data_IF_434456314227
#
_entry.id   IF_434456314227
#
_cell.length_a   1.000
_cell.length_b   1.000
_cell.length_c   1.000
_cell.angle_alpha   90.00
_cell.angle_beta   90.00
_cell.angle_gamma   90.00
#
_symmetry.space_group_name_H-M   'P 1'
#
loop_
_entity.id
_entity.type
_entity.pdbx_description
1 polymer ?
#
# COMPACT_ATOMS: atom_id res chain seq x y z
N UNK A 1 19.17 -12.21 -23.43
CA UNK A 1 19.52 -11.95 -22.01
C UNK A 1 18.62 -11.23 -21.18
N UNK A 2 18.19 -12.15 -20.14
CA UNK A 2 16.99 -11.76 -19.45
C UNK A 2 18.14 -10.79 -18.16
N UNK A 3 16.88 -9.91 -17.77
CA UNK A 3 17.79 -8.66 -17.29
C UNK A 3 17.15 -9.43 -15.82
N UNK A 4 18.46 -9.38 -14.51
CA UNK A 4 18.02 -9.91 -13.48
C UNK A 4 17.02 -8.99 -12.36
N UNK A 5 16.18 -9.59 -12.08
CA UNK A 5 15.08 -9.38 -10.66
C UNK A 5 15.67 -7.49 -9.89
N UNK A 6 16.96 -6.81 -10.42
CA UNK A 6 17.87 -6.04 -9.74
C UNK A 6 17.87 -5.09 -10.67
N UNK A 7 17.31 -5.06 -12.04
CA UNK A 7 17.31 -4.12 -13.09
C UNK A 7 15.96 -4.01 -13.17
N UNK A 8 14.53 -4.84 -13.38
CA UNK A 8 13.08 -4.57 -12.81
C UNK A 8 12.88 -3.60 -12.16
N UNK A 9 13.87 -3.63 -10.51
CA UNK A 9 13.06 -2.48 -9.08
C UNK A 9 13.83 -1.36 -10.12
N UNK A 10 14.73 -0.83 -10.64
CA UNK A 10 15.33 0.51 -10.68
C UNK A 10 14.27 1.87 -11.10
N UNK A 11 12.60 1.43 -11.43
CA UNK A 11 11.51 1.84 -11.83
C UNK A 11 11.87 3.02 -10.43
N UNK A 12 12.03 3.22 -9.44
CA UNK A 12 11.97 3.94 -8.17
C UNK A 12 12.61 4.71 -7.93
N UNK A 13 13.77 5.14 -8.62
CA UNK A 13 15.08 6.12 -8.04
C UNK A 13 15.74 7.13 -9.08
N UNK A 14 15.85 8.10 -8.47
CA UNK A 14 16.48 9.33 -8.78
C UNK A 14 16.95 9.92 -8.00
N UNK A 15 18.28 9.93 -7.94
CA UNK A 15 19.13 11.06 -6.75
C UNK A 15 19.47 12.49 -6.87
N UNK A 16 19.39 13.26 -5.72
CA UNK A 16 20.03 14.86 -5.32
C UNK A 16 19.90 15.06 -3.82
N UNK A 17 21.08 15.95 -3.16
CA UNK A 17 21.12 15.91 -2.01
C UNK A 17 20.58 16.62 -0.84
N UNK A 18 20.83 16.38 0.87
CA UNK A 18 20.06 16.88 1.61
C UNK A 18 20.37 18.11 2.57
N UNK A 19 19.27 18.47 3.33
CA UNK A 19 19.52 19.03 4.37
C UNK A 19 18.45 19.44 5.50
N UNK A 20 18.69 19.25 6.71
CA UNK A 20 18.31 19.07 8.17
C UNK A 20 17.24 19.67 8.42
N UNK A 21 16.28 19.59 9.49
CA UNK A 21 16.28 19.71 10.59
C UNK A 21 15.45 19.65 12.08
N UNK A 22 15.41 19.76 12.80
CA UNK A 22 14.82 18.57 14.33
C UNK A 22 13.24 18.63 15.02
N UNK A 23 12.49 18.32 15.22
CA UNK A 23 11.80 17.93 16.61
C UNK A 23 10.94 18.56 17.46
N UNK A 24 9.71 18.60 17.65
CA UNK A 24 9.79 18.19 19.72
C UNK A 24 7.81 18.88 19.92
N UNK A 25 7.58 18.00 20.94
CA UNK A 25 6.15 17.20 21.28
C UNK A 25 5.08 17.52 22.69
N UNK A 26 3.96 17.32 22.05
CA UNK A 26 3.28 17.53 23.52
C UNK A 26 2.10 16.88 23.70
N UNK A 27 1.35 16.38 24.56
CA UNK A 27 0.12 15.30 24.08
C UNK A 27 -1.10 15.81 24.92
N UNK A 28 -2.36 14.69 24.60
CA UNK A 28 -2.93 14.64 25.98
C UNK A 28 -4.30 13.27 25.51
N UNK A 29 -4.52 12.44 26.81
CA UNK A 29 -4.85 11.20 27.04
C UNK A 29 -6.69 11.00 26.07
N UNK A 30 -6.44 9.41 25.59
CA UNK A 30 -7.48 8.63 25.33
C UNK A 30 -7.40 7.17 25.99
N UNK A 31 -7.66 5.79 25.52
CA UNK A 31 -7.11 4.75 25.69
C UNK A 31 -5.84 4.54 25.10
N UNK A 32 -4.75 5.14 25.50
CA UNK A 32 -3.62 5.12 24.97
C UNK A 32 -3.15 3.92 24.70
N UNK A 33 -2.69 3.39 23.64
CA UNK A 33 -1.84 2.61 23.01
C UNK A 33 -0.73 2.87 22.57
N UNK A 34 0.27 3.25 23.74
CA UNK A 34 1.72 4.27 23.82
C UNK A 34 1.20 5.81 23.16
N UNK A 35 0.04 6.51 23.27
CA UNK A 35 -0.34 8.07 22.77
C UNK A 35 -1.30 7.84 21.56
N UNK A 36 -1.49 6.61 21.02
CA UNK A 36 -2.51 6.54 19.40
C UNK A 36 -3.71 6.27 20.15
N UNK A 37 -4.82 6.98 19.85
CA UNK A 37 -6.54 6.99 19.57
C UNK A 37 -6.76 5.74 18.69
N UNK A 38 -7.57 5.01 18.84
CA UNK A 38 -8.10 4.39 17.88
C UNK A 38 -9.80 4.85 17.52
N UNK A 39 -10.17 4.66 16.14
CA UNK A 39 -11.49 5.13 15.59
C UNK A 39 -12.09 4.17 14.31
N UNK A 40 -11.37 3.00 14.30
CA UNK A 40 -12.01 2.25 13.54
C UNK A 40 -10.92 1.28 13.18
N UNK A 41 -12.05 -0.19 13.14
CA UNK A 41 -11.30 -1.31 13.36
C UNK A 41 -11.95 -2.65 12.77
N UNK A 42 -11.44 -3.51 12.19
CA UNK A 42 -12.39 -4.70 11.61
C UNK A 42 -11.95 -5.99 12.74
N UNK A 43 -12.02 -5.99 13.84
CA UNK A 43 -11.48 -6.93 15.05
C UNK A 43 -13.53 -7.62 14.64
N UNK A 44 -12.71 -8.93 14.86
CA UNK A 44 -14.05 -9.81 15.38
C UNK A 44 -13.07 -11.17 15.81
N UNK A 45 -13.76 -11.79 16.35
CA UNK A 45 -12.97 -13.20 17.19
C UNK A 45 -11.96 -14.07 15.94
N UNK A 46 -12.77 -14.07 14.96
CA UNK A 46 -11.80 -15.10 13.71
C UNK A 46 -10.71 -14.30 12.86
N UNK A 47 -11.09 -12.38 12.97
CA UNK A 47 -10.36 -11.83 12.80
C UNK A 47 -8.68 -12.56 12.13
N UNK A 48 -8.48 -11.97 10.98
CA UNK A 48 -6.18 -12.70 10.95
C UNK A 48 -5.62 -11.53 10.62
N UNK A 49 -6.07 -10.61 10.65
CA UNK A 49 -5.67 -8.76 11.13
C UNK A 49 -6.49 -7.92 11.29
N UNK A 50 -6.02 -7.90 12.48
CA UNK A 50 -6.62 -6.60 12.86
C UNK A 50 -6.09 -5.33 12.52
N UNK A 51 -6.06 -4.44 11.69
CA UNK A 51 -6.51 -2.81 11.34
C UNK A 51 -7.06 -1.90 11.97
N UNK A 52 -6.20 -1.37 13.10
CA UNK A 52 -6.80 -0.03 13.73
C UNK A 52 -6.26 0.85 12.46
N UNK A 53 -7.00 1.95 12.68
CA UNK A 53 -7.26 3.57 11.92
C UNK A 53 -6.90 4.76 13.65
N UNK A 54 -5.81 5.27 13.74
CA UNK A 54 -5.59 6.58 14.61
C UNK A 54 -6.64 7.42 14.26
N UNK A 55 -7.48 8.24 15.08
CA UNK A 55 -8.42 9.48 15.23
C UNK A 55 -7.75 10.69 14.56
N UNK A 56 -6.47 10.70 14.45
CA UNK A 56 -5.62 11.75 13.50
C UNK A 56 -5.60 11.45 12.12
N UNK A 57 -5.75 10.26 11.53
CA UNK A 57 -5.88 9.76 10.39
C UNK A 57 -7.72 9.83 10.07
N UNK A 58 -7.95 11.24 9.50
CA UNK A 58 -9.06 11.81 8.71
C UNK A 58 -8.85 11.61 7.16
N UNK A 59 -10.68 11.34 6.82
CA UNK A 59 -10.55 11.20 5.23
C UNK A 59 -9.84 10.27 4.53
N UNK A 60 -9.57 8.60 5.37
CA UNK A 60 -9.23 7.68 4.83
C UNK A 60 -10.31 6.91 5.04
N UNK A 61 -10.44 5.65 3.75
CA UNK A 61 -11.16 4.47 4.13
C UNK A 61 -9.90 3.30 3.18
N UNK A 62 -9.90 2.13 4.18
CA UNK A 62 -8.89 0.99 3.95
C UNK A 62 -9.81 -0.21 3.26
N UNK A 63 -9.09 -0.85 2.15
CA UNK A 63 -9.43 -2.37 1.57
C UNK A 63 -8.78 -3.07 2.37
N UNK A 64 -8.86 -3.82 3.20
CA UNK A 64 -7.91 -4.93 3.75
C UNK A 64 -8.01 -6.27 2.80
N UNK A 65 -6.72 -6.88 2.65
CA UNK A 65 -6.63 -8.31 2.15
C UNK A 65 -6.26 -8.85 3.01
N UNK A 66 -6.20 -10.22 3.25
CA UNK A 66 -4.89 -10.74 4.11
C UNK A 66 -5.23 -12.35 2.93
N UNK A 67 -4.08 -12.92 2.92
CA UNK A 67 -4.02 -14.46 2.32
C UNK A 67 -2.91 -15.28 2.84
N UNK A 68 -3.08 -16.46 2.70
CA UNK A 68 -2.34 -17.52 3.13
C UNK A 68 -2.15 -18.58 2.39
N UNK A 69 -0.65 -19.61 2.59
CA UNK A 69 -0.57 -20.83 1.67
C UNK A 69 -0.67 -19.93 -0.10
N UNK A 70 0.18 -18.88 -0.31
CA UNK A 70 0.60 -18.61 -1.04
C UNK A 70 1.89 -19.01 -1.56
N UNK A 71 1.60 -19.45 -3.10
CA UNK A 71 2.94 -19.40 -3.98
C UNK A 71 3.60 -18.30 -4.65
N UNK A 72 4.58 -17.47 -4.15
CA UNK A 72 5.00 -16.60 -4.91
C UNK A 72 6.23 -16.73 -5.65
N UNK A 73 6.02 -16.28 -7.21
CA UNK A 73 6.89 -16.80 -7.91
C UNK A 73 6.57 -15.48 -9.41
N UNK A 74 7.32 -15.96 -10.32
CA UNK A 74 7.31 -15.24 -11.51
C UNK A 74 5.81 -15.67 -12.27
N UNK A 75 5.16 -14.52 -13.05
CA UNK A 75 3.95 -14.64 -13.19
C UNK A 75 3.53 -15.02 -14.37
N UNK A 76 2.33 -16.27 -14.52
CA UNK A 76 2.14 -17.50 -16.14
C UNK A 76 1.77 -16.70 -16.73
N UNK A 77 1.24 -16.99 -18.09
CA UNK A 77 0.69 -16.45 -19.12
C UNK A 77 -0.94 -15.70 -18.75
N UNK A 78 -1.38 -16.19 -17.77
CA UNK A 78 -2.92 -15.91 -17.65
C UNK A 78 -2.97 -14.49 -16.86
N UNK A 79 -1.99 -14.68 -16.05
CA UNK A 79 -1.49 -13.23 -15.61
C UNK A 79 -1.24 -12.21 -15.72
N UNK A 80 -0.63 -12.50 -16.91
CA UNK A 80 0.42 -11.81 -17.63
C UNK A 80 -0.64 -11.48 -18.83
N UNK A 81 -1.52 -12.15 -19.17
CA UNK A 81 -2.72 -11.68 -20.37
C UNK A 81 -3.58 -9.93 -19.10
N UNK A 82 -3.99 -11.28 -18.15
CA UNK A 82 -4.30 -10.07 -16.91
C UNK A 82 -3.93 -8.85 -16.72
N UNK A 83 -2.53 -8.54 -16.83
CA UNK A 83 -1.88 -7.21 -16.23
C UNK A 83 -2.09 -6.56 -17.65
N UNK A 84 -2.15 -7.44 -18.88
CA UNK A 84 -1.68 -6.33 -19.96
C UNK A 84 -3.06 -6.12 -21.00
N UNK A 85 -4.17 -6.44 -20.40
CA UNK A 85 -5.85 -6.40 -20.27
C UNK A 85 -6.00 -5.32 -19.40
N UNK A 86 -5.48 -4.72 -18.69
CA UNK A 86 -5.22 -3.79 -17.28
C UNK A 86 -4.47 -2.51 -17.82
N UNK A 87 -3.82 -2.80 -18.70
CA UNK A 87 -3.04 -1.62 -18.97
C UNK A 87 -3.29 -1.01 -20.28
N UNK A 88 -4.11 -1.89 -21.18
CA UNK A 88 -5.05 -1.61 -22.55
C UNK A 88 -6.12 -1.18 -22.08
N UNK A 89 -6.90 -0.95 -20.98
CA UNK A 89 -8.04 -0.55 -20.62
C UNK A 89 -7.31 1.13 -20.06
N UNK A 90 -6.75 0.88 -19.17
CA UNK A 90 -6.17 2.73 -18.91
C UNK A 90 -5.78 3.35 -19.70
N UNK A 91 -5.01 2.87 -20.55
CA UNK A 91 -4.25 3.43 -21.68
C UNK A 91 -5.87 4.01 -22.52
N UNK A 92 -6.60 3.40 -23.00
CA UNK A 92 -7.79 3.66 -23.76
C UNK A 92 -8.83 4.55 -22.85
N UNK A 93 -9.60 4.61 -21.48
CA UNK A 93 -9.89 4.92 -20.65
C UNK A 93 -9.46 5.59 -19.61
N UNK A 94 -8.03 5.22 -19.51
CA UNK A 94 -7.60 5.91 -17.98
C UNK A 94 -7.81 5.16 -16.99
N UNK A 95 -7.42 5.57 -15.58
CA UNK A 95 -7.91 4.84 -14.80
C UNK A 95 -9.01 5.04 -13.99
N UNK A 96 -9.48 4.32 -13.15
CA UNK A 96 -11.16 4.51 -12.65
C UNK A 96 -11.13 5.61 -11.84
N UNK A 97 -12.17 6.80 -11.72
CA UNK A 97 -12.25 7.79 -11.05
C UNK A 97 -11.55 8.94 -11.93
N UNK A 98 -10.45 8.81 -12.74
CA UNK A 98 -9.70 9.68 -13.62
C UNK A 98 -8.85 10.90 -12.93
N UNK A 99 -8.55 11.91 -12.92
CA UNK A 99 -8.05 12.91 -12.36
C UNK A 99 -8.78 13.57 -11.35
N UNK A 100 -9.49 13.24 -10.72
CA UNK A 100 -11.13 13.70 -9.74
C UNK A 100 -9.97 12.71 -8.91
N UNK A 101 -9.89 11.25 -8.99
CA UNK A 101 -9.51 10.28 -7.69
C UNK A 101 -8.00 10.33 -7.61
N UNK A 102 -7.14 11.26 -8.88
CA UNK A 102 -6.13 11.67 -8.17
C UNK A 102 -5.98 12.49 -7.29
N UNK A 103 -6.62 13.45 -8.08
CA UNK A 103 -6.76 15.69 -6.96
C UNK A 103 -7.12 14.44 -5.57
N UNK A 104 -8.02 13.56 -5.25
CA UNK A 104 -8.89 13.55 -3.55
C UNK A 104 -7.53 12.58 -2.77
N UNK A 105 -6.58 11.62 -3.83
CA UNK A 105 -5.60 10.65 -3.38
C UNK A 105 -4.55 11.94 -2.48
N UNK A 106 -4.05 13.06 -3.42
CA UNK A 106 -3.14 13.72 -2.96
C UNK A 106 -4.02 14.85 -2.00
N UNK A 107 -5.29 14.98 -2.09
CA UNK A 107 -5.82 15.69 -0.83
C UNK A 107 -5.92 14.70 0.61
N UNK A 108 -6.09 13.19 0.20
CA UNK A 108 -6.33 12.82 1.29
C UNK A 108 -4.67 12.74 2.35
N UNK A 109 -3.69 11.99 1.94
CA UNK A 109 -2.37 12.51 1.74
C UNK A 109 -1.77 13.65 2.72
N UNK A 110 -1.98 14.77 1.84
CA UNK A 110 -2.11 16.49 2.53
C UNK A 110 -2.54 16.56 3.88
N UNK A 111 -3.08 16.00 4.18
CA UNK A 111 -4.14 16.14 5.58
C UNK A 111 -3.64 16.12 6.77
N UNK A 112 -2.13 15.13 6.70
CA UNK A 112 -0.93 15.14 7.84
C UNK A 112 -0.38 15.96 7.65
N UNK A 113 0.08 16.60 6.58
CA UNK A 113 0.78 17.38 6.07
C UNK A 113 2.19 17.11 5.01
N UNK A 114 2.29 15.88 4.48
CA UNK A 114 2.68 15.38 3.61
C UNK A 114 2.51 16.09 2.10
N UNK A 115 3.67 16.15 1.64
CA UNK A 115 3.62 16.63 -0.04
C UNK A 115 3.25 15.80 -1.02
N UNK A 116 2.49 14.95 -1.23
CA UNK A 116 2.61 14.02 -2.88
C UNK A 116 2.64 14.58 -3.67
N UNK A 117 4.22 15.32 -3.88
CA UNK A 117 4.77 15.70 -5.32
C UNK A 117 6.43 14.88 -5.44
N UNK A 118 6.67 15.29 -6.91
CA UNK A 118 8.07 14.42 -7.85
C UNK A 118 8.61 12.78 -7.34
N UNK A 119 9.41 12.64 -6.23
CA UNK A 119 9.58 11.44 -5.81
C UNK A 119 9.11 10.67 -4.43
N UNK A 120 7.43 11.88 -4.18
CA UNK A 120 6.87 11.26 -3.55
C UNK A 120 5.33 11.06 -3.43
N UNK A 121 5.43 10.76 -5.24
CA UNK A 121 3.84 10.52 -5.95
C UNK A 121 3.54 9.54 -4.94
N UNK A 122 1.56 9.13 -4.95
CA UNK A 122 1.46 7.57 -4.53
C UNK A 122 1.32 6.76 -5.59
N UNK A 123 1.72 5.38 -5.36
CA UNK A 123 2.52 4.78 -6.41
C UNK A 123 2.06 4.56 -7.33
N UNK A 124 0.49 4.61 -7.30
CA UNK A 124 -0.95 4.43 -8.63
C UNK A 124 -0.05 5.29 -9.76
N UNK A 125 0.40 6.43 -9.21
CA UNK A 125 0.71 7.34 -10.40
C UNK A 125 2.05 7.12 -10.88
N UNK A 126 2.90 6.65 -10.46
CA UNK A 126 3.75 6.02 -10.92
C UNK A 126 3.58 4.76 -12.07
N UNK A 127 2.76 3.82 -11.70
CA UNK A 127 1.86 2.62 -12.55
C UNK A 127 1.66 3.21 -13.60
N UNK A 128 0.78 4.59 -13.71
CA UNK A 128 -0.04 5.06 -14.85
C UNK A 128 1.04 5.93 -15.68
N UNK A 129 2.03 6.72 -15.31
CA UNK A 129 3.52 7.08 -16.22
C UNK A 129 3.85 6.42 -16.66
N UNK A 130 4.45 4.99 -15.76
CA UNK A 130 5.07 3.92 -16.39
C UNK A 130 4.26 3.65 -17.27
N UNK A 131 2.82 3.50 -17.63
CA UNK A 131 2.14 2.78 -18.77
C UNK A 131 1.98 3.74 -19.43
N UNK A 132 1.91 4.66 -19.23
CA UNK A 132 1.83 5.96 -20.69
C UNK A 132 3.02 6.03 -21.35
N UNK A 133 4.33 5.78 -20.45
CA UNK A 133 5.76 6.28 -21.51
C UNK A 133 6.31 4.69 -22.31
N UNK A 134 5.73 3.70 -21.27
CA UNK A 134 6.33 2.27 -21.72
C UNK A 134 5.39 1.55 -22.66
N UNK A 135 3.95 1.71 -22.33
CA UNK A 135 3.13 0.96 -22.98
C UNK A 135 2.92 -0.57 -22.21
N UNK A 136 3.25 -0.29 -21.09
CA UNK A 136 3.31 -2.02 -20.29
C UNK A 136 3.67 -1.37 -18.96
N UNK A 137 4.13 -2.69 -18.18
CA UNK A 137 4.36 -2.85 -16.61
C UNK A 137 5.41 -3.85 -16.59
N UNK A 138 6.42 -3.70 -15.52
CA UNK A 138 7.70 -4.80 -15.54
C UNK A 138 7.27 -6.26 -15.12
N UNK A 139 7.50 -7.50 -15.39
CA UNK A 139 6.69 -8.35 -14.41
C UNK A 139 7.68 -8.56 -13.14
N UNK A 140 7.73 -8.57 -12.34
CA UNK A 140 8.01 -8.95 -11.02
C UNK A 140 7.90 -10.22 -10.20
N UNK A 141 7.12 -10.13 -9.52
CA UNK A 141 6.33 -11.65 -9.02
C UNK A 141 4.95 -11.32 -9.07
N UNK A 142 4.53 -12.59 -9.56
CA UNK A 142 3.08 -13.22 -9.29
C UNK A 142 2.06 -11.84 -8.63
N UNK A 143 2.60 -11.83 -7.84
CA UNK A 143 1.06 -11.18 -5.91
C UNK A 143 1.39 -9.89 -6.66
N UNK A 144 3.22 -9.33 -6.78
CA UNK A 144 3.47 -7.52 -7.16
C UNK A 144 2.75 -7.34 -8.34
N UNK A 145 3.04 -8.41 -9.52
CA UNK A 145 2.03 -7.95 -11.02
C UNK A 145 0.66 -7.47 -11.04
N UNK A 146 0.16 -8.60 -9.83
CA UNK A 146 -1.78 -8.45 -9.77
C UNK A 146 -1.43 -7.00 -8.63
N UNK A 147 -1.16 -6.79 -8.36
CA UNK A 147 -1.05 -5.58 -7.28
C UNK A 147 -0.85 -4.34 -7.70
N UNK A 148 -0.05 -4.62 -9.17
CA UNK A 148 0.30 -3.11 -9.77
C UNK A 148 -0.86 -2.91 -10.99
N UNK A 149 -1.33 -4.25 -11.81
CA UNK A 149 -2.79 -4.28 -12.50
C UNK A 149 -4.01 -3.74 -11.43
N UNK A 150 -4.51 -4.01 -10.50
CA UNK A 150 -5.53 -4.06 -9.41
C UNK A 150 -5.19 -2.11 -9.32
N UNK A 151 -3.68 -1.74 -8.49
CA UNK A 151 -3.57 -0.35 -8.32
C UNK A 151 -3.59 0.50 -9.69
N UNK A 152 -3.18 0.04 -11.05
CA UNK A 152 -3.40 0.89 -11.94
C UNK A 152 -5.08 1.09 -12.65
N UNK A 153 -5.09 -0.08 -12.54
CA UNK A 153 -7.32 -0.01 -12.65
C UNK A 153 -7.99 0.68 -11.55
N UNK A 154 -7.94 0.82 -10.53
CA UNK A 154 -8.74 1.42 -9.31
C UNK A 154 -7.92 3.27 -9.26
N UNK A 155 -7.17 3.33 -10.11
CA UNK A 155 -6.54 4.84 -9.67
C UNK A 155 -6.35 4.95 -7.99
N UNK A 156 -6.00 3.66 -7.14
CA UNK A 156 -6.02 4.36 -5.94
C UNK A 156 -4.43 3.26 -5.58
N UNK A 157 -3.33 3.91 -4.04
CA UNK A 157 -2.65 3.50 -3.81
C UNK A 157 -2.51 2.35 -3.15
N UNK A 158 -1.83 0.81 -3.48
CA UNK A 158 -1.50 -0.43 -2.63
C UNK A 158 -0.82 -0.57 -1.88
N UNK A 159 -0.56 -0.84 -0.59
CA UNK A 159 0.04 -1.35 -0.41
C UNK A 159 0.14 -2.93 0.24
N UNK A 160 1.54 -3.89 -0.17
CA UNK A 160 1.22 -5.56 0.25
C UNK A 160 2.59 -5.75 1.33
N UNK A 161 2.58 -6.29 2.56
CA UNK A 161 3.99 -6.31 3.39
C UNK A 161 3.32 -8.06 3.54
N UNK A 162 4.27 -8.58 3.86
CA UNK A 162 5.10 -10.10 4.13
C UNK A 162 3.86 -10.42 5.50
N UNK A 163 3.15 -11.25 6.12
CA UNK A 163 2.31 -11.28 6.72
C UNK A 163 2.97 -11.53 7.92
N UNK A 164 4.06 -12.38 7.83
CA UNK A 164 4.94 -12.76 9.37
C UNK A 164 5.36 -11.55 9.72
N UNK A 165 5.58 -10.93 9.10
CA UNK A 165 6.47 -9.06 9.57
C UNK A 165 5.63 -8.35 10.19
N UNK A 166 4.11 -7.88 9.68
CA UNK A 166 3.31 -7.21 9.70
C UNK A 166 2.73 -7.62 11.14
N UNK A 167 2.67 -8.99 11.72
CA UNK A 167 1.79 -9.49 12.96
C UNK A 167 0.41 -9.53 12.58
N UNK A 168 -0.46 -9.95 13.53
CA UNK A 168 -1.99 -10.28 13.75
C UNK A 168 -2.52 -8.67 13.90
N UNK A 169 -2.28 -7.91 14.61
CA UNK A 169 -2.19 -6.19 14.88
C UNK A 169 -1.16 -5.29 14.39
N UNK A 170 -1.98 -4.70 13.60
CA UNK A 170 -1.35 -3.29 12.94
C UNK A 170 -2.14 -1.87 13.47
N UNK A 171 -1.67 -0.98 12.76
CA UNK A 171 -2.10 0.09 13.27
C UNK A 171 -1.80 1.12 11.91
N UNK A 172 -2.89 1.84 11.45
CA UNK A 172 -2.73 2.94 10.55
C UNK A 172 -2.79 4.55 10.92
N UNK A 173 -1.50 5.21 10.94
CA UNK A 173 -0.96 6.68 11.78
C UNK A 173 -0.40 7.62 10.95
N UNK A 174 -0.32 8.39 11.27
CA UNK A 174 0.83 9.27 10.28
C UNK A 174 1.78 9.42 11.20
N UNK A 175 3.26 8.94 10.20
CA UNK A 175 4.81 9.18 10.38
C UNK A 175 4.84 10.70 11.55
N UNK A 176 5.87 10.10 12.33
CA UNK A 176 6.09 11.13 13.54
C UNK A 176 7.06 11.82 12.77
N UNK A 177 7.41 13.14 13.10
CA UNK A 177 8.70 14.09 13.16
C UNK A 177 10.03 13.26 12.79
N UNK A 178 10.75 13.01 11.58
CA UNK A 178 11.87 12.59 11.82
C UNK A 178 12.13 10.99 11.68
N UNK A 179 11.00 10.01 11.67
CA UNK A 179 10.82 9.28 11.14
C UNK A 179 10.60 8.93 9.60
N UNK A 180 11.70 7.93 9.14
CA UNK A 180 11.78 7.29 7.91
C UNK A 180 12.37 5.69 7.75
N UNK A 181 11.74 5.07 6.53
CA UNK A 181 12.22 3.93 6.13
C UNK A 181 13.32 4.09 5.50
N UNK A 182 13.94 2.57 5.50
CA UNK A 182 14.74 2.55 4.11
C UNK A 182 14.10 1.66 2.87
N UNK A 183 13.30 2.20 2.01
CA UNK A 183 12.11 1.43 0.78
C UNK A 183 13.22 0.39 -0.18
N UNK A 184 14.88 0.98 0.14
CA UNK A 184 14.99 0.14 -1.50
C UNK A 184 16.74 -0.63 -0.76
N UNK A 185 17.01 -1.23 -1.91
CA UNK A 185 18.23 -2.20 -1.43
C UNK A 185 19.69 -0.97 -1.49
N UNK A 186 19.69 0.29 -1.98
CA UNK A 186 20.30 1.05 -2.52
C UNK A 186 20.44 2.32 -0.79
N UNK A 187 19.95 1.64 -0.28
CA UNK A 187 19.54 2.53 1.27
C UNK A 187 18.97 3.56 1.16
N UNK A 188 18.20 3.83 -0.26
CA UNK A 188 17.63 5.43 0.22
C UNK A 188 16.31 5.54 1.07
N UNK A 189 15.69 6.16 1.78
CA UNK A 189 15.18 6.73 2.66
C UNK A 189 13.87 7.53 2.26
N UNK A 190 12.55 7.23 3.00
CA UNK A 190 11.60 7.93 2.78
C UNK A 190 10.84 8.67 3.77
N UNK A 191 11.39 9.95 4.19
CA UNK A 191 10.33 10.87 5.34
C UNK A 191 9.44 10.02 5.75
N UNK A 192 8.73 9.96 6.43
CA UNK A 192 7.68 9.66 6.69
C UNK A 192 6.87 10.56 7.93
N UNK A 193 7.49 11.63 7.94
CA UNK A 193 6.26 12.82 8.34
C UNK A 193 5.14 13.21 7.76
N UNK A 194 4.55 12.91 8.50
CA UNK A 194 2.82 13.40 8.06
C UNK A 194 1.81 12.62 6.94
N UNK A 195 3.02 11.26 6.77
CA UNK A 195 2.64 10.25 5.59
C UNK A 195 1.84 9.26 6.58
N UNK A 196 0.62 8.87 5.57
CA UNK A 196 0.17 7.63 6.44
C UNK A 196 1.01 6.42 6.61
N UNK A 197 1.27 5.74 7.41
CA UNK A 197 2.24 4.85 7.77
C UNK A 197 1.26 3.99 8.41
N UNK A 198 1.23 2.22 7.45
CA UNK A 198 0.90 1.10 7.65
C UNK A 198 2.22 0.31 8.67
N UNK A 199 1.60 0.24 9.69
CA UNK A 199 2.30 0.18 10.97
C UNK A 199 2.28 -1.55 11.25
N UNK A 200 3.55 -2.30 11.58
CA UNK A 200 2.70 -3.54 12.37
C UNK A 200 3.38 -2.87 13.81
N UNK A 201 2.08 -3.97 14.99
CA UNK A 201 1.57 -3.87 15.83
C UNK A 201 2.63 -4.84 16.94
N UNK A 202 3.81 -4.48 17.76
CA UNK A 202 4.48 -5.47 18.64
C UNK A 202 4.35 -5.45 19.94
N UNK A 203 3.55 -5.08 20.85
CA UNK A 203 3.08 -5.09 22.30
C UNK A 203 3.47 -3.56 22.44
N UNK A 204 2.37 -2.84 21.23
CA UNK A 204 2.60 -1.59 21.34
C UNK A 204 3.97 -0.49 20.93
N UNK A 205 4.56 -1.68 20.40
CA UNK A 205 6.06 -1.18 19.65
C UNK A 205 5.65 -0.88 18.14
N UNK A 206 4.76 0.23 17.54
CA UNK A 206 4.20 0.89 15.98
C UNK A 206 5.21 1.04 15.31
N UNK A 207 5.99 -0.33 14.42
CA UNK A 207 6.95 0.22 13.54
C UNK A 207 6.47 0.40 11.89
N UNK A 208 6.29 1.67 11.32
CA UNK A 208 6.24 1.85 10.10
C UNK A 208 6.54 0.89 9.05
N UNK A 209 5.80 -0.16 8.54
CA UNK A 209 6.27 -1.11 7.27
C UNK A 209 5.69 -0.96 5.69
N UNK A 210 4.16 -0.06 5.84
CA UNK A 210 4.11 0.37 4.32
C UNK A 210 3.35 1.78 4.47
N UNK A 211 3.12 2.29 3.39
CA UNK A 211 2.78 3.37 3.05
C UNK A 211 2.09 3.76 1.45
N UNK A 212 1.35 4.67 1.35
CA UNK A 212 0.56 4.80 0.07
C UNK A 212 1.76 5.23 -0.94
N UNK A 213 2.71 5.34 -0.93
CA UNK A 213 4.05 5.96 -1.89
C UNK A 213 4.85 4.54 -1.93
N UNK A 214 5.26 3.89 -0.87
CA UNK A 214 6.35 2.95 -1.25
C UNK A 214 6.30 2.41 0.33
N UNK A 215 6.97 0.91 0.33
CA UNK A 215 6.65 0.13 1.58
C UNK A 215 8.63 0.05 2.24
N UNK A 216 8.41 -0.20 3.20
CA UNK A 216 10.12 -0.60 3.78
C UNK A 216 10.78 -2.18 3.55
N UNK A 217 11.74 -2.08 3.30
CA UNK A 217 12.65 -2.68 2.78
C UNK A 217 12.37 -3.97 3.90
N UNK A 218 12.15 -3.91 5.24
CA UNK A 218 11.52 -4.30 6.54
C UNK A 218 10.22 -5.02 5.98
N UNK A 219 9.17 -4.49 5.73
CA UNK A 219 8.09 -5.38 5.41
C UNK A 219 7.44 -5.99 4.29
N UNK A 220 8.51 -5.60 3.00
CA UNK A 220 8.57 -6.26 1.85
C UNK A 220 8.26 -7.92 1.65
N UNK A 221 7.51 -8.26 1.05
CA UNK A 221 7.28 -9.59 0.37
C UNK A 221 8.42 -10.16 -0.63
N UNK A 222 8.96 -11.20 -0.80
CA UNK A 222 9.23 -12.13 -1.24
C UNK A 222 9.24 -14.28 -1.71
N UNK A 223 10.09 -14.22 -2.08
CA UNK A 223 9.16 -15.49 -2.72
C UNK A 223 9.27 -16.76 -1.70
N UNK A 224 9.88 -16.28 -0.14
CA UNK A 224 9.84 -17.36 0.61
C UNK A 224 8.75 -16.89 1.13
N UNK A 225 8.06 -15.78 1.45
CA UNK A 225 6.59 -15.57 2.16
C UNK A 225 5.38 -16.66 2.00
N UNK A 226 5.05 -16.59 2.43
CA UNK A 226 3.66 -17.65 2.32
C UNK A 226 2.46 -17.32 2.20
N UNK A 227 2.23 -15.79 3.18
CA UNK A 227 1.24 -15.01 3.60
C UNK A 227 1.79 -13.53 3.08
N UNK A 228 0.79 -12.98 2.86
CA UNK A 228 0.41 -11.55 2.75
C UNK A 228 -0.53 -10.91 3.43
N UNK A 229 -0.38 -9.31 3.41
CA UNK A 229 -1.09 -8.63 4.17
C UNK A 229 -0.73 -7.27 2.71
N UNK A 230 -2.62 -6.75 2.40
CA UNK A 230 -2.61 -5.78 2.02
C UNK A 230 -3.46 -4.84 1.86
N UNK A 231 -3.58 -3.43 1.74
CA UNK A 231 -4.02 -2.17 1.92
C UNK A 231 -4.22 -1.37 1.37
N UNK A 232 -5.23 -1.69 0.56
CA UNK A 232 -6.16 -0.27 -0.67
C UNK A 232 -6.47 0.90 0.08
N UNK A 233 -5.69 2.18 -0.12
CA UNK A 233 -5.95 3.50 0.59
C UNK A 233 -7.12 4.04 -0.53
N UNK A 234 -7.87 4.62 0.06
CA UNK A 234 -9.14 5.28 -0.72
C UNK A 234 -9.57 6.81 0.34
N UNK A 235 -9.96 7.93 -0.93
CA UNK A 235 -10.09 8.91 0.09
C UNK A 235 -11.70 8.68 0.22
N UNK A 236 -12.03 8.25 1.69
CA UNK A 236 -13.40 8.26 1.87
C UNK A 236 -14.86 9.05 1.40
N UNK A 237 -14.46 10.61 0.86
CA UNK A 237 -15.32 11.08 0.33
C UNK A 237 -15.54 11.69 -1.37
N UNK A 238 -14.47 9.82 -2.10
CA UNK A 238 -15.21 10.00 -3.52
C UNK A 238 -14.91 8.56 -4.09
N UNK A 239 -14.74 7.45 -2.89
CA UNK A 239 -14.83 6.03 -3.01
C UNK A 239 -15.62 5.72 -2.09
N UNK A 240 -16.62 4.90 -2.20
CA UNK A 240 -17.83 4.29 -1.80
C UNK A 240 -17.32 2.64 -0.89
N UNK A 241 -17.62 2.53 0.14
CA UNK A 241 -17.28 1.45 0.87
C UNK A 241 -16.93 -0.15 0.13
N UNK A 242 -18.43 0.07 -0.35
CA UNK A 242 -18.73 -1.18 -1.21
C UNK A 242 -17.94 -1.60 -1.96
N UNK A 243 -17.42 0.08 -3.13
CA UNK A 243 -16.59 -0.08 -3.89
C UNK A 243 -15.42 -0.91 -3.67
N UNK A 244 -14.93 0.03 -2.71
CA UNK A 244 -13.39 -0.40 -1.93
C UNK A 244 -13.16 -2.11 -1.56
N UNK A 245 -14.92 -2.40 -1.17
CA UNK A 245 -14.80 -3.82 -0.61
C UNK A 245 -14.58 -4.89 -2.12
N UNK A 246 -15.61 -4.09 -3.43
CA UNK A 246 -15.06 -4.61 -4.83
C UNK A 246 -14.19 -4.83 -5.13
N UNK A 247 -13.14 -4.08 -4.71
CA UNK A 247 -11.93 -3.77 -5.36
C UNK A 247 -10.89 -4.78 -4.10
N UNK A 248 -11.19 -4.97 -2.89
CA UNK A 248 -10.35 -5.87 -2.07
C UNK A 248 -10.89 -7.16 -2.36
N UNK A 249 -11.78 -7.46 -3.00
CA UNK A 249 -12.54 -9.00 -3.26
C UNK A 249 -12.04 -9.42 -4.98
N UNK A 250 -11.75 -8.49 -5.78
CA UNK A 250 -11.14 -8.44 -6.62
C UNK A 250 -9.25 -9.06 -6.81
N UNK A 251 -8.68 -8.10 -5.49
CA UNK A 251 -7.55 -8.93 -5.62
C UNK A 251 -7.33 -10.18 -5.15
N UNK A 252 -8.51 -10.46 -3.64
CA UNK A 252 -8.29 -11.93 -2.96
C UNK A 252 -8.79 -13.15 -3.99
N UNK A 253 -9.31 -12.64 -4.77
CA UNK A 253 -10.11 -13.60 -6.03
C UNK A 253 -8.56 -13.81 -7.14
N UNK A 254 -7.85 -12.80 -6.91
CA UNK A 254 -6.98 -12.81 -7.97
C UNK A 254 -5.58 -13.49 -6.89
N UNK A 255 -5.53 -13.72 -5.52
CA UNK A 255 -4.43 -14.48 -5.24
C UNK A 255 -5.13 -15.95 -5.57
N UNK A 256 -6.18 -16.29 -5.12
CA UNK A 256 -6.02 -17.33 -5.14
C UNK A 256 -6.23 -18.20 -6.61
N UNK A 257 -6.14 -17.57 -7.66
CA UNK A 257 -6.28 -17.56 -9.40
C UNK A 257 -4.77 -17.66 -9.22
N UNK A 258 -4.29 -17.03 -9.17
CA UNK A 258 -2.79 -16.71 -9.95
C UNK A 258 -1.90 -17.15 -8.81
N UNK A 259 -1.89 -16.78 -7.86
CA UNK A 259 -0.81 -17.06 -6.49
C UNK A 259 -0.98 -18.26 -5.26
N UNK A 260 -2.43 -18.98 -5.78
CA UNK A 260 -2.19 -20.40 -5.36
C UNK A 260 -2.69 -19.98 -3.89
N UNK A 261 -3.22 -18.83 -3.55
CA UNK A 261 -3.94 -18.69 -1.90
C UNK A 261 -4.82 -19.51 -1.56
N UNK A 262 -4.63 -20.61 -0.73
CA UNK A 262 -5.78 -21.54 -0.12
C UNK A 262 -6.69 -20.81 0.93
N UNK A 263 -6.96 -19.55 1.14
CA UNK A 263 -7.37 -18.78 2.04
C UNK A 263 -7.52 -17.20 2.01
N UNK A 264 -8.55 -16.64 2.21
CA UNK A 264 -8.11 -14.79 2.20
C UNK A 264 -9.10 -14.44 2.85
N UNK A 265 -9.35 -12.78 3.44
CA UNK A 265 -10.46 -12.64 4.07
C UNK A 265 -9.89 -11.29 3.51
N UNK A 266 -11.35 -10.52 3.36
CA UNK A 266 -11.06 -8.89 2.81
C UNK A 266 -11.87 -8.42 3.45
N UNK A 267 -11.96 -6.93 3.55
CA UNK A 267 -12.34 -6.31 4.54
C UNK A 267 -12.34 -4.80 4.19
N UNK A 268 -13.54 -3.55 4.83
CA UNK A 268 -13.24 -2.80 4.65
C UNK A 268 -13.19 -1.92 6.29
N UNK A 269 -12.23 -0.81 6.36
CA UNK A 269 -12.39 -0.14 7.60
C UNK A 269 -12.50 1.75 7.15
N UNK A 270 -13.29 2.05 7.70
CA UNK A 270 -13.54 3.99 7.22
C UNK A 270 -13.40 4.29 8.43
N UNK A 271 -12.90 5.43 8.58
CA UNK A 271 -12.62 6.24 9.32
C UNK A 271 -13.49 7.57 9.07
N UNK A 272 -14.43 8.29 9.58
CA UNK A 272 -15.90 9.44 9.27
C UNK A 272 -15.46 10.37 10.31
#
# INVERSE_FOLDING_TARGET
MRATIEERERIMVFEIPRRDCNVLNVGHHSQLLNNWRVVATNATENTMLNVEICEAVSGLSVGIVQASGLTIAESDSVLRDYCDHAVAQVLQEGPAGGDEHRQHVRAMLRVGGFKPAGRNKPAQEYLARTVEKEGSLPAILNVVDLLNAVSLKSGLPISMLAADRLGASSLLRYGQQDESFVFNRAGQELSLTGLICWCSDQDGDFTPLGSPVKNSMAGKVTEKDTGIAVCVYAPAESVTGNELQRIADEFGDGLVRWCGATEYESDVVSCH
#
